data_IF_649068599498
#
_entry.id   IF_649068599498
#
_cell.length_a   1.000
_cell.length_b   1.000
_cell.length_c   1.000
_cell.angle_alpha   90.00
_cell.angle_beta   90.00
_cell.angle_gamma   90.00
#
_symmetry.space_group_name_H-M   'P 1'
#
loop_
_entity.id
_entity.type
_entity.pdbx_description
1 polymer ?
#
# COMPACT_ATOMS: atom_id res chain seq x y z
N UNK A 1 12.23 21.81 -2.89
CA UNK A 1 12.40 20.71 -2.94
C UNK A 1 11.34 19.48 -3.94
N UNK A 2 11.39 18.90 -4.50
CA UNK A 2 10.56 17.53 -5.10
C UNK A 2 10.79 16.76 -4.12
N UNK A 3 8.91 15.95 -3.74
CA UNK A 3 9.10 15.13 -2.68
C UNK A 3 7.77 14.25 -2.92
N UNK A 4 8.33 13.23 -3.04
CA UNK A 4 7.42 11.86 -2.78
C UNK A 4 6.62 11.22 -1.69
N UNK A 5 5.48 11.03 -1.31
CA UNK A 5 4.85 10.42 -0.19
C UNK A 5 4.65 9.08 -0.78
N UNK A 6 4.89 8.20 0.03
CA UNK A 6 4.20 7.13 0.15
C UNK A 6 3.67 6.62 1.25
N UNK A 7 2.43 6.33 1.01
CA UNK A 7 1.62 5.98 2.11
C UNK A 7 0.51 5.01 2.02
N UNK A 8 -0.80 4.32 2.78
CA UNK A 8 -1.70 3.64 2.39
C UNK A 8 -2.04 3.91 1.12
N UNK A 9 -2.98 3.15 0.42
CA UNK A 9 -3.80 3.46 -0.95
C UNK A 9 -4.42 4.51 -0.65
N UNK A 10 -4.93 5.33 -1.52
CA UNK A 10 -5.43 6.41 -1.44
C UNK A 10 -7.24 5.87 -1.84
N UNK A 11 -7.96 5.02 -0.66
CA UNK A 11 -9.29 4.50 -1.38
C UNK A 11 -10.45 5.07 -0.75
N UNK A 12 -11.19 3.96 0.62
CA UNK A 12 -12.17 4.28 1.11
C UNK A 12 -11.54 4.45 2.67
N UNK A 13 -10.59 4.44 2.79
CA UNK A 13 -10.03 4.64 4.31
C UNK A 13 -9.71 6.29 4.90
N UNK A 14 -10.99 6.94 5.65
CA UNK A 14 -11.18 8.40 5.47
C UNK A 14 -9.91 9.02 6.18
N UNK A 15 -9.74 8.19 7.65
CA UNK A 15 -8.27 8.80 8.20
C UNK A 15 -6.86 8.62 7.53
N UNK A 16 -7.05 7.82 6.82
CA UNK A 16 -5.44 7.60 5.88
C UNK A 16 -5.83 8.08 4.46
N UNK A 17 -6.86 8.80 4.72
CA UNK A 17 -6.73 10.28 3.22
C UNK A 17 -6.65 11.32 4.26
N UNK A 18 -7.29 11.61 4.79
CA UNK A 18 -6.92 12.74 5.97
C UNK A 18 -5.43 13.25 6.14
N UNK A 19 -4.90 11.84 6.72
CA UNK A 19 -3.39 12.05 7.02
C UNK A 19 -2.65 12.31 5.53
N UNK A 20 -2.79 11.32 4.82
CA UNK A 20 -1.84 11.82 3.44
C UNK A 20 -2.23 13.51 3.18
N UNK A 21 -3.40 13.84 3.11
CA UNK A 21 -3.81 15.32 3.33
C UNK A 21 -2.36 16.26 3.45
N UNK A 22 -3.25 15.97 5.00
CA UNK A 22 -2.40 16.91 5.88
C UNK A 22 -0.94 17.43 6.40
N UNK A 23 -0.05 15.67 5.43
CA UNK A 23 0.94 15.66 4.84
C UNK A 23 1.80 16.45 4.43
N UNK A 24 0.59 16.36 3.07
CA UNK A 24 0.95 16.86 1.52
C UNK A 24 1.02 18.24 2.02
N UNK A 25 0.19 18.85 2.46
CA UNK A 25 -0.49 20.54 3.04
C UNK A 25 0.71 20.97 4.00
N UNK A 26 1.15 20.55 4.77
CA UNK A 26 2.41 20.91 5.79
C UNK A 26 3.63 20.77 4.58
N UNK A 27 4.00 19.73 3.88
CA UNK A 27 4.92 20.25 3.35
C UNK A 27 5.16 21.02 2.37
N UNK A 28 3.79 21.03 1.43
CA UNK A 28 3.50 22.51 0.52
C UNK A 28 3.39 23.85 1.26
N UNK A 29 3.23 23.84 2.61
CA UNK A 29 3.40 24.89 3.50
C UNK A 29 4.74 25.55 4.09
N UNK A 30 6.03 24.46 3.82
CA UNK A 30 6.94 24.63 4.40
C UNK A 30 8.17 24.98 2.67
N UNK A 31 7.08 25.08 1.39
CA UNK A 31 8.06 25.09 0.36
C UNK A 31 8.43 24.31 -0.22
N UNK A 32 7.88 23.21 -0.38
CA UNK A 32 8.41 22.08 -0.86
C UNK A 32 7.25 22.06 -1.80
N UNK A 33 7.38 21.17 -3.48
CA UNK A 33 7.01 20.40 -4.29
C UNK A 33 6.32 19.12 -3.87
N UNK A 34 5.25 18.80 -3.96
CA UNK A 34 4.88 17.51 -3.01
C UNK A 34 3.76 16.67 -3.62
N UNK A 35 4.16 15.41 -4.36
CA UNK A 35 3.17 14.46 -4.89
C UNK A 35 2.90 12.99 -3.96
N UNK A 36 2.00 12.86 -3.79
CA UNK A 36 1.41 11.19 -2.85
C UNK A 36 1.41 10.34 -4.30
N UNK A 37 1.58 9.08 -4.25
CA UNK A 37 1.39 8.12 -4.76
C UNK A 37 0.25 7.51 -4.60
N UNK A 38 -0.78 7.29 -5.43
CA UNK A 38 -2.28 7.30 -5.32
C UNK A 38 -2.31 6.03 -4.97
N UNK A 39 -1.73 4.83 -5.42
CA UNK A 39 -2.14 3.60 -5.70
C UNK A 39 -1.58 2.88 -4.47
N UNK A 40 -0.71 3.00 -3.47
CA UNK A 40 0.07 1.87 -2.95
C UNK A 40 0.35 1.15 -4.06
N UNK A 41 1.18 -0.06 -3.66
CA UNK A 41 1.66 -1.74 -3.85
C UNK A 41 0.38 -2.22 -3.67
N UNK A 42 -0.66 -2.72 -4.47
CA UNK A 42 -1.50 -4.00 -5.29
C UNK A 42 -0.69 -4.47 -6.16
N UNK A 43 -0.01 -5.30 -5.62
CA UNK A 43 0.84 -6.22 -6.36
C UNK A 43 -0.63 -7.25 -6.68
N UNK A 44 -1.20 -7.22 -8.09
CA UNK A 44 -1.96 -8.50 -8.46
C UNK A 44 -1.65 -9.74 -8.43
N UNK A 45 -1.54 -10.52 -7.60
CA UNK A 45 -0.71 -11.85 -7.77
C UNK A 45 -1.74 -12.47 -8.57
N UNK A 46 -0.57 -13.27 -9.42
CA UNK A 46 -0.84 -13.91 -10.41
C UNK A 46 -2.03 -14.93 -10.44
N UNK A 47 -2.87 -15.65 -11.50
CA UNK A 47 -4.13 -16.32 -11.28
C UNK A 47 -3.45 -17.86 -10.66
N UNK A 48 -1.90 -17.98 -11.33
CA UNK A 48 -1.71 -19.41 -10.55
C UNK A 48 -1.36 -19.43 -9.30
N UNK A 49 -0.83 -18.02 -8.24
CA UNK A 49 -0.59 -17.71 -7.15
C UNK A 49 -1.94 -18.40 -6.62
N UNK A 50 -2.94 -17.41 -6.94
CA UNK A 50 -4.13 -17.29 -6.31
C UNK A 50 -4.85 -18.94 -6.10
N UNK A 51 -4.80 -19.68 -7.27
CA UNK A 51 -4.65 -20.84 -7.52
C UNK A 51 -4.11 -21.77 -6.15
N UNK A 52 -2.61 -21.46 -6.23
CA UNK A 52 -1.94 -22.39 -5.10
C UNK A 52 -2.58 -21.98 -3.59
N UNK A 53 -2.73 -20.67 -3.10
CA UNK A 53 -3.16 -20.65 -2.06
C UNK A 53 -5.06 -20.96 -1.99
N UNK A 54 -5.26 -21.11 -2.93
CA UNK A 54 -6.83 -21.67 -2.59
C UNK A 54 -6.74 -23.26 -2.43
N UNK A 55 -5.33 -24.22 -3.58
CA UNK A 55 -5.43 -25.09 -2.68
C UNK A 55 -4.51 -25.17 -1.19
N UNK A 56 -3.81 -24.64 -0.87
CA UNK A 56 -3.23 -24.46 0.80
C UNK A 56 -4.04 -24.30 1.26
N UNK A 57 -5.23 -23.86 1.33
CA UNK A 57 -5.95 -22.76 2.35
C UNK A 57 -7.45 -24.49 2.23
N UNK A 58 -7.15 -24.76 1.53
CA UNK A 58 -8.32 -26.35 0.89
C UNK A 58 -7.55 -27.08 2.21
N UNK A 59 -6.33 -27.58 1.86
CA UNK A 59 -5.48 -28.31 2.62
C UNK A 59 -5.61 -28.22 3.80
N UNK A 60 -5.65 -26.73 4.58
CA UNK A 60 -5.96 -26.51 5.48
C UNK A 60 -6.81 -26.80 6.43
N UNK A 61 -8.00 -26.69 5.09
CA UNK A 61 -9.22 -26.92 6.02
C UNK A 61 -9.60 -28.24 6.40
N UNK A 62 -9.19 -29.00 4.76
CA UNK A 62 -9.80 -30.38 4.79
C UNK A 62 -8.96 -31.29 5.69
N UNK A 63 -7.46 -31.19 6.14
CA UNK A 63 -6.32 -32.63 6.58
C UNK A 63 -6.49 -31.71 8.15
N UNK A 64 -6.03 -30.85 8.50
CA UNK A 64 -5.65 -29.81 9.58
C UNK A 64 -6.98 -29.27 10.36
N UNK A 65 -7.89 -29.65 10.06
CA UNK A 65 -9.34 -29.24 10.55
C UNK A 65 -8.96 -27.71 11.14
N UNK A 66 -8.68 -26.80 10.47
CA UNK A 66 -8.24 -25.43 10.59
C UNK A 66 -9.46 -24.65 10.42
N UNK A 67 -10.88 -24.53 10.93
CA UNK A 67 -12.14 -23.73 10.59
C UNK A 67 -11.61 -22.20 10.44
N UNK A 68 -10.41 -21.59 10.74
CA UNK A 68 -10.20 -19.93 10.61
C UNK A 68 -9.63 -20.06 8.87
N UNK A 69 -9.76 -20.65 7.98
CA UNK A 69 -9.30 -20.87 6.43
C UNK A 69 -10.44 -21.48 5.76
N UNK A 70 -12.00 -20.98 6.12
CA UNK A 70 -12.60 -21.33 5.10
C UNK A 70 -12.64 -21.06 3.68
N UNK A 71 -12.42 -22.44 3.12
CA UNK A 71 -12.13 -21.99 1.92
C UNK A 71 -13.25 -21.41 0.73
N UNK A 72 -14.54 -21.41 1.25
CA UNK A 72 -16.09 -21.02 0.33
C UNK A 72 -15.51 -19.47 0.45
N UNK A 73 -15.41 -18.24 1.44
CA UNK A 73 -14.87 -17.27 1.47
C UNK A 73 -14.49 -17.00 0.30
N UNK A 74 -13.62 -17.25 -0.69
CA UNK A 74 -13.24 -16.98 -2.04
C UNK A 74 -13.60 -17.25 -2.69
N UNK A 75 -15.02 -18.34 -2.73
CA UNK A 75 -15.75 -19.09 -4.18
C UNK A 75 -16.88 -18.05 -4.19
N UNK A 76 -17.79 -17.92 -2.95
CA UNK A 76 -18.90 -17.24 -3.21
C UNK A 76 -18.98 -16.05 -2.21
N UNK A 77 -18.08 -15.51 -1.79
CA UNK A 77 -18.24 -13.62 -1.59
C UNK A 77 -18.84 -13.14 -3.22
N UNK A 78 -19.74 -12.64 -2.70
CA UNK A 78 -20.72 -11.98 -3.83
C UNK A 78 -20.14 -10.56 -4.11
N UNK A 79 -19.16 -10.87 -5.23
CA UNK A 79 -17.85 -9.67 -5.17
C UNK A 79 -18.80 -8.54 -5.94
N UNK A 80 -20.46 -8.87 -6.21
CA UNK A 80 -21.22 -7.97 -6.74
C UNK A 80 -21.84 -6.97 -5.51
N UNK A 81 -22.45 -7.59 -4.73
CA UNK A 81 -22.77 -6.40 -3.71
C UNK A 81 -21.48 -5.95 -2.68
N UNK A 82 -20.55 -6.73 -2.46
CA UNK A 82 -19.48 -5.76 -1.93
C UNK A 82 -18.51 -4.95 -2.84
N UNK A 83 -18.54 -5.27 -3.91
CA UNK A 83 -18.20 -3.94 -5.18
C UNK A 83 -18.79 -2.88 -5.31
N UNK A 84 -20.27 -2.97 -4.96
CA UNK A 84 -21.25 -1.95 -5.43
C UNK A 84 -21.44 -0.88 -4.09
N UNK A 85 -21.18 -1.70 -2.82
CA UNK A 85 -20.89 -1.06 -1.72
C UNK A 85 -19.82 -0.06 -1.30
N UNK A 86 -18.19 -0.81 -1.54
CA UNK A 86 -16.93 0.29 -2.36
C UNK A 86 -17.38 0.74 -3.57
N UNK A 87 -17.67 1.00 -4.59
CA UNK A 87 -18.27 1.71 -5.36
C UNK A 87 -19.04 2.97 -4.93
N UNK A 88 -20.02 2.67 -4.12
CA UNK A 88 -20.46 4.14 -3.58
C UNK A 88 -20.01 5.07 -2.63
N UNK A 89 -18.84 3.82 -1.79
CA UNK A 89 -18.59 4.85 -0.88
C UNK A 89 -17.08 5.81 -1.61
N UNK A 90 -16.51 4.73 -2.74
CA UNK A 90 -15.16 5.16 -2.88
C UNK A 90 -15.68 6.73 -4.23
N UNK A 91 -16.52 6.95 -4.61
CA UNK A 91 -17.56 8.11 -5.14
C UNK A 91 -16.87 9.32 -4.53
N UNK A 92 -17.03 9.46 -3.18
CA UNK A 92 -16.60 10.75 -2.60
C UNK A 92 -15.25 10.73 -2.18
N UNK A 93 -14.44 9.82 -1.92
CA UNK A 93 -13.30 9.58 -1.49
C UNK A 93 -12.44 9.72 -2.55
N UNK A 94 -12.82 9.39 -3.64
CA UNK A 94 -11.92 9.40 -4.67
C UNK A 94 -12.47 10.99 -5.89
N UNK A 95 -13.34 11.70 -4.99
CA UNK A 95 -13.35 13.14 -5.22
C UNK A 95 -12.93 13.77 -4.63
N UNK A 96 -12.98 13.43 -2.95
CA UNK A 96 -11.99 14.21 -1.91
C UNK A 96 -10.31 14.12 -2.91
N UNK A 97 -9.59 12.77 -2.63
CA UNK A 97 -8.40 12.63 -3.26
C UNK A 97 -8.28 13.46 -4.59
N UNK A 98 -9.04 13.60 -5.91
CA UNK A 98 -8.81 14.34 -7.21
C UNK A 98 -8.62 15.52 -7.19
N UNK A 99 -9.24 16.28 -5.88
CA UNK A 99 -9.66 17.39 -5.72
C UNK A 99 -9.03 18.15 -4.63
N UNK A 100 -7.85 17.63 -3.90
CA UNK A 100 -7.58 18.17 -2.75
C UNK A 100 -5.85 17.09 -2.96
N UNK A 101 -5.70 16.34 -3.25
CA UNK A 101 -4.13 15.70 -3.47
C UNK A 101 -3.85 16.06 -4.50
N UNK A 102 -2.63 16.20 -4.82
CA UNK A 102 -1.98 16.17 -6.04
C UNK A 102 -1.28 14.82 -5.76
N UNK A 103 -1.87 13.73 -6.98
CA UNK A 103 -1.22 12.35 -6.71
C UNK A 103 -0.50 12.21 -8.28
N UNK A 104 0.59 11.15 -8.24
CA UNK A 104 1.18 9.97 -8.90
C UNK A 104 0.92 8.95 -9.56
N UNK A 105 0.95 7.95 -10.16
CA UNK A 105 0.72 6.69 -10.12
C UNK A 105 1.59 6.12 -10.48
N UNK A 106 2.76 5.88 -9.57
CA UNK A 106 4.03 5.33 -10.07
C UNK A 106 4.50 4.16 -9.98
N UNK A 107 3.82 3.33 -8.92
CA UNK A 107 3.83 2.24 -8.69
C UNK A 107 3.16 0.73 -9.52
N UNK A 108 2.45 1.52 -10.51
CA UNK A 108 1.84 0.90 -11.37
C UNK A 108 2.93 0.89 -12.95
N UNK A 109 3.82 1.66 -12.57
CA UNK A 109 5.26 1.37 -13.91
C UNK A 109 6.12 -0.22 -13.63
N UNK A 110 6.33 -0.49 -14.55
CA UNK A 110 7.63 -1.26 -14.64
C UNK A 110 8.45 -1.17 -13.93
N UNK A 111 8.93 -1.58 -13.11
CA UNK A 111 10.18 -1.36 -12.33
C UNK A 111 11.54 -0.40 -12.65
N UNK A 112 11.76 -0.76 -13.88
CA UNK A 112 12.65 0.25 -14.69
C UNK A 112 11.97 2.08 -14.32
N UNK A 113 10.99 1.70 -14.50
CA UNK A 113 9.92 2.67 -14.77
C UNK A 113 9.74 3.95 -13.78
N UNK A 114 9.80 3.01 -12.65
CA UNK A 114 10.05 3.35 -11.43
C UNK A 114 11.31 3.75 -10.98
N UNK A 115 12.00 3.29 -10.93
CA UNK A 115 13.52 3.94 -10.67
C UNK A 115 13.57 5.04 -11.46
N UNK A 116 13.27 5.20 -13.13
CA UNK A 116 13.59 6.34 -13.91
C UNK A 116 12.83 8.08 -13.11
N UNK A 117 11.31 7.23 -12.48
CA UNK A 117 10.83 8.58 -12.58
C UNK A 117 11.00 8.81 -10.87
N UNK A 118 11.65 7.85 -9.50
CA UNK A 118 12.14 8.79 -8.67
C UNK A 118 12.60 9.16 -8.82
N UNK A 119 14.15 9.50 -9.94
CA UNK A 119 15.32 10.11 -9.62
C UNK A 119 15.08 11.92 -9.52
N UNK A 120 13.62 11.78 -10.06
CA UNK A 120 13.15 13.24 -9.81
C UNK A 120 13.13 14.05 -8.80
N UNK A 121 12.75 12.89 -7.93
CA UNK A 121 12.00 13.33 -6.71
C UNK A 121 14.04 13.92 -5.65
N UNK A 122 13.67 14.54 -4.19
CA UNK A 122 15.30 14.80 -3.73
C UNK A 122 14.35 13.81 -2.57
N UNK A 123 13.50 13.65 -1.83
CA UNK A 123 13.00 13.35 -0.80
C UNK A 123 12.01 11.70 -1.47
N UNK A 124 11.81 10.76 -0.36
CA UNK A 124 10.48 10.59 -0.10
C UNK A 124 10.05 10.25 1.08
N UNK A 125 8.75 10.65 1.74
CA UNK A 125 8.33 10.63 2.81
C UNK A 125 7.38 9.28 2.73
N UNK A 126 7.76 8.10 3.63
CA UNK A 126 6.93 6.89 3.78
C UNK A 126 6.35 7.18 5.32
N UNK A 127 4.64 7.07 5.04
CA UNK A 127 3.80 7.17 5.98
C UNK A 127 2.75 7.80 5.82
N UNK A 128 2.04 8.60 6.52
CA UNK A 128 2.11 7.66 8.39
C UNK A 128 1.21 6.65 8.18
N UNK A 129 1.02 6.47 10.22
CA UNK A 129 0.33 5.15 9.77
C UNK A 129 0.78 4.06 9.86
N UNK A 130 -0.10 2.53 9.78
CA UNK A 130 0.84 0.96 9.58
C UNK A 130 1.42 0.74 8.11
N UNK A 131 2.06 1.02 7.85
CA UNK A 131 2.62 1.35 6.02
C UNK A 131 3.81 0.13 6.66
N UNK A 132 4.33 -0.23 7.39
CA UNK A 132 5.09 -1.34 7.71
C UNK A 132 4.23 -2.57 8.07
N UNK A 133 3.01 -2.71 8.17
CA UNK A 133 2.23 -3.72 8.59
C UNK A 133 1.94 -4.98 7.20
N UNK A 134 2.77 -6.13 7.54
CA UNK A 134 2.79 -6.94 6.63
C UNK A 134 1.52 -7.55 6.16
N UNK A 135 0.45 -7.88 6.47
CA UNK A 135 -0.92 -8.18 6.52
C UNK A 135 -1.39 -6.69 5.26
N UNK A 136 -0.89 -5.96 5.44
CA UNK A 136 -1.52 -4.57 4.69
C UNK A 136 -0.63 -4.12 3.67
N UNK A 137 0.60 -3.87 3.30
CA UNK A 137 1.47 -3.65 3.00
C UNK A 137 2.92 -4.86 2.30
N UNK A 138 2.97 -4.21 1.02
CA UNK A 138 4.20 -4.61 0.32
C UNK A 138 5.54 -4.10 0.89
N UNK A 139 6.16 -5.10 1.99
CA UNK A 139 6.90 -4.18 2.77
C UNK A 139 8.52 -3.75 2.62
N UNK A 140 9.14 -4.57 1.11
CA UNK A 140 10.11 -3.61 0.43
C UNK A 140 10.02 -2.80 0.03
N UNK A 141 8.62 -2.70 -0.42
CA UNK A 141 8.41 -1.11 -0.89
C UNK A 141 8.26 0.11 0.02
N UNK A 142 7.56 -0.14 0.86
CA UNK A 142 7.42 0.67 2.14
C UNK A 142 8.79 0.94 2.92
N UNK A 143 9.54 0.23 2.72
CA UNK A 143 11.23 0.50 3.20
C UNK A 143 11.91 1.13 2.37
N UNK A 144 11.25 1.16 0.82
CA UNK A 144 12.58 1.90 -0.01
C UNK A 144 13.33 1.21 -0.66
N UNK A 145 13.14 -0.32 -0.65
CA UNK A 145 14.35 -1.04 -0.82
C UNK A 145 15.08 -1.02 -2.40
N UNK A 146 14.07 -0.85 -3.16
CA UNK A 146 14.45 -0.43 -4.61
C UNK A 146 14.67 0.96 -4.72
N UNK A 147 15.26 1.68 -4.03
CA UNK A 147 15.91 3.21 -3.90
C UNK A 147 17.62 2.95 -3.54
N UNK A 148 17.51 1.93 -3.22
CA UNK A 148 19.61 1.44 -2.60
C UNK A 148 20.51 2.03 -3.83
N UNK A 149 19.96 1.99 -5.08
CA UNK A 149 21.09 2.52 -5.84
C UNK A 149 20.82 3.89 -6.39
N UNK A 150 19.92 4.64 -5.83
CA UNK A 150 19.53 6.14 -6.06
C UNK A 150 19.82 6.94 -5.05
N UNK A 151 20.01 8.11 -5.38
CA UNK A 151 21.00 9.10 -3.98
C UNK A 151 19.52 10.21 -3.94
N UNK A 152 18.76 9.39 -3.44
CA UNK A 152 17.75 10.11 -2.82
C UNK A 152 17.20 10.22 -1.27
N UNK A 153 16.76 11.48 -0.44
CA UNK A 153 16.42 11.04 0.64
C UNK A 153 15.74 10.17 1.19
N UNK A 154 15.82 9.41 1.97
CA UNK A 154 14.79 8.40 2.30
C UNK A 154 14.19 9.10 4.70
N UNK A 155 12.79 9.15 4.06
CA UNK A 155 12.45 9.58 5.86
C UNK A 155 11.08 8.93 5.77
N UNK A 156 11.07 8.43 7.31
CA UNK A 156 10.02 7.69 7.89
C UNK A 156 9.38 9.09 8.61
N UNK A 157 8.10 8.90 8.35
CA UNK A 157 7.32 10.20 9.33
C UNK A 157 6.27 8.97 9.69
N UNK A 158 5.86 9.34 11.08
CA UNK A 158 5.00 8.33 11.85
C UNK A 158 4.64 6.97 10.78
N UNK A 159 5.71 6.39 10.34
CA UNK A 159 5.36 4.97 9.97
C UNK A 159 5.74 4.03 11.17
N UNK A 160 4.61 2.74 11.40
CA UNK A 160 4.19 2.09 12.31
C UNK A 160 4.40 0.52 11.74
N UNK A 161 4.28 -0.15 12.09
CA UNK A 161 4.17 -1.42 12.24
C UNK A 161 2.81 -1.89 12.59
N UNK A 162 2.41 -0.85 13.25
CA UNK A 162 0.70 -1.65 13.63
C UNK A 162 0.58 -2.31 14.48
N UNK A 163 1.59 -3.36 15.28
CA UNK A 163 1.34 -4.61 15.69
C UNK A 163 2.78 -4.97 16.91
N UNK A 164 2.71 -5.12 17.81
CA UNK A 164 4.00 -5.49 18.37
C UNK A 164 4.37 -7.18 18.39
N UNK A 165 3.18 -7.83 17.55
CA UNK A 165 3.96 -9.32 17.32
C UNK A 165 4.60 -9.21 16.31
N UNK A 166 5.78 -9.57 16.23
CA UNK A 166 6.50 -9.72 14.75
C UNK A 166 6.47 -11.20 14.09
N UNK A 167 5.25 -12.04 14.43
CA UNK A 167 5.60 -13.54 14.22
C UNK A 167 4.37 -13.20 13.01
N UNK A 168 3.87 -12.09 12.27
CA UNK A 168 3.60 -11.84 11.00
C UNK A 168 4.31 -11.42 10.17
N UNK A 169 5.66 -10.96 10.14
CA UNK A 169 6.81 -10.89 9.25
C UNK A 169 7.52 -12.19 9.10
N UNK A 170 7.76 -12.45 8.13
CA UNK A 170 8.47 -13.13 7.10
C UNK A 170 10.14 -13.41 7.59
N UNK A 171 10.92 -14.44 7.68
CA UNK A 171 12.84 -14.11 7.43
C UNK A 171 13.43 -13.45 6.55
N UNK A 172 12.19 -13.33 5.26
CA UNK A 172 12.62 -12.59 4.22
C UNK A 172 12.28 -11.00 4.54
N UNK A 173 11.56 -10.53 4.88
CA UNK A 173 10.85 -9.10 5.64
C UNK A 173 11.74 -8.34 6.26
N UNK A 174 12.64 -9.36 7.32
CA UNK A 174 13.52 -8.90 7.98
C UNK A 174 15.08 -8.97 7.82
N UNK A 175 15.23 -8.96 6.66
CA UNK A 175 16.34 -9.18 6.21
C UNK A 175 16.59 -7.84 4.86
N UNK A 176 15.51 -6.95 4.78
CA UNK A 176 15.86 -5.22 4.27
C UNK A 176 16.38 -4.60 4.22
#
# INVERSE_FOLDING_TARGET
MEILILTQPLHTNYGGLLQAYALQQILKGMGHDVVTDRLGVVRKLPLWNRALRFLYHAVQFCILKNYRYYPYRYLFVSFDKESKAKRSISINTDRFVNTHIDTIDLLTRSNESVIDAVRQFDAIVVGSDQVWRATMSDIPTYFLSFTKAINVKRIAYAASFGTDDLNEYSKMDMKI
#
